data_IF_902573466567
#
_entry.id   IF_902573466567
#
_cell.length_a   1.000
_cell.length_b   1.000
_cell.length_c   1.000
_cell.angle_alpha   90.00
_cell.angle_beta   90.00
_cell.angle_gamma   90.00
#
_symmetry.space_group_name_H-M   'P 1'
#
loop_
_entity.id
_entity.type
_entity.pdbx_description
1 polymer ?
#
# COMPACT_ATOMS: atom_id res chain seq x y z
N UNK A 1 19.97 -8.96 -5.99
CA UNK A 1 18.17 -9.57 -5.96
C UNK A 1 17.64 -7.68 -5.72
N UNK A 2 16.76 -7.56 -6.90
CA UNK A 2 15.90 -6.41 -7.02
C UNK A 2 14.36 -6.86 -5.81
N UNK A 3 14.33 -5.95 -5.17
CA UNK A 3 13.14 -6.30 -4.01
C UNK A 3 11.96 -5.31 -4.39
N UNK A 4 12.00 -4.47 -6.30
CA UNK A 4 11.23 -4.23 -6.64
C UNK A 4 10.34 -5.30 -7.70
N UNK A 5 9.83 -6.49 -6.97
CA UNK A 5 9.17 -7.33 -7.97
C UNK A 5 8.13 -7.28 -7.52
N UNK A 6 6.83 -7.38 -8.57
CA UNK A 6 5.50 -7.71 -8.25
C UNK A 6 4.92 -8.27 -9.43
N UNK A 7 3.91 -8.51 -9.76
CA UNK A 7 2.77 -8.91 -10.91
C UNK A 7 1.48 -8.49 -10.99
N UNK A 8 1.23 -7.74 -12.12
CA UNK A 8 0.44 -6.79 -12.22
C UNK A 8 -0.85 -7.93 -12.41
N UNK A 9 -1.95 -8.20 -11.96
CA UNK A 9 -3.11 -9.57 -12.57
C UNK A 9 -3.86 -8.28 -13.13
N UNK A 10 -4.61 -7.29 -12.00
CA UNK A 10 -5.10 -6.31 -12.91
C UNK A 10 -5.06 -5.06 -12.83
N UNK A 11 -4.10 -4.19 -13.56
CA UNK A 11 -3.70 -2.75 -13.21
C UNK A 11 -4.70 -1.44 -12.73
N UNK A 12 -4.56 -1.26 -11.37
CA UNK A 12 -5.52 -0.32 -10.30
C UNK A 12 -5.85 -1.14 -9.36
N UNK A 13 -6.06 -2.43 -9.54
CA UNK A 13 -6.95 -3.26 -8.66
C UNK A 13 -6.23 -4.40 -8.06
N UNK A 14 -5.41 -5.25 -8.70
CA UNK A 14 -4.47 -6.45 -8.12
C UNK A 14 -3.44 -6.54 -8.48
N UNK A 15 -2.63 -7.48 -7.22
CA UNK A 15 -1.48 -7.39 -7.80
C UNK A 15 -0.78 -8.33 -6.71
N UNK A 16 0.35 -9.07 -7.32
CA UNK A 16 0.65 -10.53 -6.90
C UNK A 16 2.37 -10.27 -6.30
N UNK A 17 2.77 -10.20 -4.73
CA UNK A 17 3.73 -10.20 -4.61
C UNK A 17 4.58 -11.76 -3.90
N UNK A 18 5.73 -11.79 -4.42
CA UNK A 18 6.53 -12.68 -3.70
C UNK A 18 6.76 -12.89 -2.60
N UNK A 19 6.54 -14.06 -1.80
CA UNK A 19 6.53 -14.30 -0.72
C UNK A 19 8.47 -14.81 -0.28
N UNK A 20 8.70 -14.21 0.94
CA UNK A 20 10.44 -14.49 1.21
C UNK A 20 10.21 -15.13 2.42
N UNK A 21 11.22 -16.06 2.80
CA UNK A 21 11.31 -16.43 4.11
C UNK A 21 12.99 -16.26 4.71
N UNK A 22 12.98 -16.49 6.41
CA UNK A 22 14.58 -16.87 5.80
C UNK A 22 15.08 -18.10 5.92
N UNK A 23 16.11 -18.72 5.87
CA UNK A 23 16.41 -20.11 5.56
C UNK A 23 17.65 -20.21 6.52
N UNK A 24 18.17 -20.88 7.10
CA UNK A 24 19.50 -21.17 8.04
C UNK A 24 20.62 -21.00 7.43
N UNK A 25 21.75 -20.41 7.65
CA UNK A 25 23.31 -20.23 6.63
C UNK A 25 23.16 -19.59 5.65
N UNK A 26 21.85 -19.27 4.73
CA UNK A 26 21.47 -18.96 3.10
C UNK A 26 21.21 -17.66 3.35
N UNK A 27 19.91 -16.98 4.47
CA UNK A 27 19.51 -16.04 4.49
C UNK A 27 18.10 -16.09 4.00
N UNK A 28 17.90 -14.67 3.42
CA UNK A 28 16.31 -14.91 3.12
C UNK A 28 15.99 -15.27 1.50
N UNK A 29 15.32 -15.71 1.40
CA UNK A 29 15.16 -16.46 -0.31
C UNK A 29 13.80 -16.62 -0.10
N UNK A 30 13.37 -16.99 -1.50
CA UNK A 30 12.27 -16.77 -1.95
C UNK A 30 11.70 -18.05 -1.85
N UNK A 31 9.91 -18.28 -2.09
CA UNK A 31 9.46 -19.44 -1.10
C UNK A 31 8.94 -20.41 -2.24
N UNK A 32 8.26 -18.99 -3.44
CA UNK A 32 7.63 -19.61 -4.66
C UNK A 32 6.24 -19.41 -4.54
N UNK A 33 5.63 -19.08 -3.32
CA UNK A 33 4.32 -18.30 -3.11
C UNK A 33 4.41 -17.09 -3.11
N UNK A 34 2.88 -16.43 -3.79
CA UNK A 34 2.60 -15.15 -3.94
C UNK A 34 1.53 -14.63 -3.23
N UNK A 35 1.41 -13.52 -2.45
CA UNK A 35 0.58 -13.10 -1.82
C UNK A 35 -0.29 -11.94 -2.95
N UNK A 36 -1.67 -11.78 -2.61
CA UNK A 36 -2.06 -10.98 -3.58
C UNK A 36 -2.61 -10.10 -2.62
N UNK A 37 -2.32 -8.50 -3.13
CA UNK A 37 -3.31 -7.34 -2.65
C UNK A 37 -4.14 -6.68 -3.41
N UNK A 38 -5.10 -6.63 -3.00
CA UNK A 38 -6.42 -6.17 -4.23
C UNK A 38 -6.56 -4.70 -3.52
N UNK A 39 -6.91 -3.68 -4.10
CA UNK A 39 -6.97 -2.06 -4.37
C UNK A 39 -8.85 -2.24 -4.22
N UNK A 40 -9.48 -1.15 -3.30
CA UNK A 40 -10.37 -1.00 -3.44
C UNK A 40 -10.85 0.04 -4.85
N UNK A 41 -11.90 -0.12 -5.99
CA UNK A 41 -12.04 0.43 -6.71
C UNK A 41 -13.64 0.80 -6.78
N UNK A 42 -13.84 1.64 -7.04
CA UNK A 42 -15.76 1.72 -7.66
C UNK A 42 -16.24 3.39 -7.54
N UNK A 43 -17.39 3.31 -8.06
CA UNK A 43 -18.07 4.40 -7.78
C UNK A 43 -19.21 4.44 -6.76
N UNK A 44 -19.73 5.45 -5.65
CA UNK A 44 -20.90 5.37 -5.44
C UNK A 44 -21.60 5.76 -6.20
N UNK A 45 -21.81 6.25 -7.18
CA UNK A 45 -22.91 7.18 -7.91
C UNK A 45 -23.20 5.83 -9.10
N UNK A 46 -24.20 6.12 -9.39
CA UNK A 46 -24.73 5.11 -10.32
C UNK A 46 -24.78 4.89 -11.95
N UNK A 47 -24.23 6.33 -12.35
CA UNK A 47 -23.87 7.17 -13.39
C UNK A 47 -22.74 6.75 -13.82
N UNK A 48 -21.55 6.57 -12.82
CA UNK A 48 -20.33 6.08 -13.20
C UNK A 48 -20.18 4.80 -13.54
N UNK A 49 -19.68 4.56 -14.48
CA UNK A 49 -19.79 3.34 -15.10
C UNK A 49 -18.25 2.54 -14.68
N UNK A 50 -18.02 2.53 -13.17
CA UNK A 50 -16.76 1.84 -12.98
C UNK A 50 -17.29 0.56 -12.28
N UNK A 51 -16.22 -0.59 -12.04
CA UNK A 51 -16.41 -1.68 -11.43
C UNK A 51 -16.32 -1.96 -10.34
N UNK A 52 -17.40 -2.42 -9.25
CA UNK A 52 -17.14 -2.21 -7.59
C UNK A 52 -16.04 -3.49 -7.90
N UNK A 53 -15.18 -2.78 -6.83
CA UNK A 53 -14.23 -4.23 -6.16
C UNK A 53 -13.72 -3.84 -5.14
N UNK A 54 -14.25 -4.79 -3.92
CA UNK A 54 -13.61 -4.92 -2.32
C UNK A 54 -11.70 -4.94 -2.78
N UNK A 55 -11.70 -4.43 -1.75
CA UNK A 55 -9.88 -3.88 -1.62
C UNK A 55 -9.53 -3.58 -0.38
N UNK A 56 -8.24 -3.20 -0.20
CA UNK A 56 -7.49 -2.11 0.75
C UNK A 56 -7.06 -0.87 0.38
N UNK A 57 -7.73 -0.33 1.15
CA UNK A 57 -6.71 1.26 0.68
C UNK A 57 -5.61 1.66 0.86
N UNK A 58 -5.14 2.64 0.20
CA UNK A 58 -4.06 2.88 0.37
C UNK A 58 -3.01 3.62 1.48
N UNK A 59 -4.23 4.08 2.43
CA UNK A 59 -3.69 4.49 3.51
C UNK A 59 -3.76 3.54 4.64
N UNK A 60 -4.49 2.33 4.28
CA UNK A 60 -4.34 1.22 5.18
C UNK A 60 -2.81 0.60 5.00
N UNK A 61 -2.69 0.44 3.96
CA UNK A 61 -1.19 0.09 3.74
C UNK A 61 -0.17 0.70 4.26
N UNK A 62 -0.24 2.18 3.96
CA UNK A 62 1.11 3.04 4.46
C UNK A 62 1.10 3.07 5.61
N UNK A 63 0.06 3.05 6.60
CA UNK A 63 -0.06 2.56 7.51
C UNK A 63 0.44 1.68 8.67
N UNK A 64 -0.07 0.86 7.95
CA UNK A 64 0.43 -0.68 8.18
C UNK A 64 2.20 -0.92 7.99
N UNK A 65 2.75 -0.13 7.31
CA UNK A 65 4.35 -0.32 6.34
C UNK A 65 4.88 0.80 7.61
N UNK A 66 4.44 2.57 7.97
CA UNK A 66 5.17 2.52 9.17
C UNK A 66 4.95 2.24 10.29
N UNK A 67 4.15 1.61 10.82
CA UNK A 67 4.33 1.00 12.58
C UNK A 67 4.98 -0.21 12.27
N UNK A 68 5.27 -1.19 11.03
CA UNK A 68 6.14 -2.27 11.20
C UNK A 68 7.76 -1.75 10.89
N UNK A 69 7.70 -0.47 9.83
CA UNK A 69 9.14 -0.04 10.22
C UNK A 69 9.65 0.80 11.47
N UNK A 70 9.04 1.54 12.14
CA UNK A 70 9.29 1.99 13.25
C UNK A 70 9.60 0.99 14.38
N UNK A 71 8.65 0.00 14.14
CA UNK A 71 9.55 -1.43 15.28
C UNK A 71 10.47 -1.90 15.19
N UNK A 72 10.80 -2.06 13.88
CA UNK A 72 11.95 -2.75 13.38
C UNK A 72 12.89 -1.52 13.60
N UNK A 73 12.46 -0.08 13.53
CA UNK A 73 13.97 0.90 13.67
C UNK A 73 13.76 0.81 15.21
N UNK A 74 13.05 0.35 15.99
CA UNK A 74 13.37 0.51 17.49
C UNK A 74 14.15 -0.12 17.83
N UNK A 75 14.39 -1.75 16.99
CA UNK A 75 15.70 -3.01 17.13
C UNK A 75 17.13 -2.90 16.80
N UNK A 76 16.42 -2.03 15.58
CA UNK A 76 18.07 -2.10 14.59
C UNK A 76 17.99 -0.40 14.15
N UNK A 77 18.50 0.42 14.80
CA UNK A 77 18.12 2.10 14.61
C UNK A 77 19.34 2.13 13.20
N UNK A 78 18.53 2.99 12.21
CA UNK A 78 19.39 3.27 10.98
C UNK A 78 18.73 4.94 10.66
N UNK A 79 19.81 5.81 10.00
CA UNK A 79 18.99 6.88 9.65
C UNK A 79 18.65 6.78 8.46
N UNK A 80 18.69 5.66 7.56
CA UNK A 80 18.32 5.50 6.40
C UNK A 80 16.34 4.83 6.64
N UNK A 81 16.47 3.82 7.76
CA UNK A 81 14.74 3.65 7.96
C UNK A 81 13.85 4.86 8.58
N UNK A 82 14.83 5.93 9.22
CA UNK A 82 14.22 6.96 9.91
C UNK A 82 13.41 8.17 8.74
N UNK A 83 14.67 8.20 8.22
CA UNK A 83 14.08 8.86 6.70
C UNK A 83 13.47 7.94 5.94
N UNK A 84 13.40 6.92 5.99
CA UNK A 84 11.66 6.29 5.05
C UNK A 84 10.42 6.17 5.76
N UNK A 85 10.47 5.94 7.10
CA UNK A 85 9.16 6.36 8.23
C UNK A 85 8.64 7.70 8.04
N UNK A 86 9.85 8.89 7.92
CA UNK A 86 9.32 9.94 7.41
C UNK A 86 8.47 10.47 6.58
N UNK A 87 9.09 9.88 5.19
CA UNK A 87 8.64 9.92 3.59
C UNK A 87 6.89 8.56 3.53
N UNK A 88 6.93 8.10 4.54
CA UNK A 88 5.66 7.16 4.38
C UNK A 88 4.93 7.88 5.34
N UNK A 89 5.40 8.75 6.51
CA UNK A 89 4.10 9.24 6.97
C UNK A 89 3.78 10.88 6.07
N UNK A 90 5.13 11.60 5.49
CA UNK A 90 4.17 12.56 4.74
C UNK A 90 3.23 12.32 3.56
N UNK A 91 3.61 10.63 3.28
CA UNK A 91 2.78 10.31 1.76
C UNK A 91 0.97 10.50 2.52
N UNK A 92 1.37 9.06 3.49
CA UNK A 92 0.25 9.34 4.39
C UNK A 92 -1.15 10.54 4.78
N UNK A 93 0.11 11.78 4.85
CA UNK A 93 -0.59 12.99 5.03
C UNK A 93 -1.32 13.57 3.75
N UNK A 94 -0.60 13.11 2.74
CA UNK A 94 -1.30 13.93 1.61
C UNK A 94 -2.27 12.94 1.03
N UNK A 95 -2.42 11.87 1.01
CA UNK A 95 -3.84 10.98 1.07
C UNK A 95 -4.90 11.33 1.97
N UNK A 96 -4.06 11.41 3.22
CA UNK A 96 -5.93 12.35 4.34
C UNK A 96 -6.01 13.15 3.64
N UNK A 97 -5.50 14.39 3.41
CA UNK A 97 -5.33 15.96 2.75
C UNK A 97 -6.31 15.75 1.48
N UNK A 98 -6.04 14.61 1.01
CA UNK A 98 -6.84 14.63 -0.71
C UNK A 98 -8.34 14.40 0.06
N UNK A 99 -8.49 13.38 0.91
CA UNK A 99 -9.24 12.41 1.33
C UNK A 99 -10.33 13.78 1.66
N UNK A 100 -9.93 14.68 3.04
CA UNK A 100 -10.70 15.76 3.52
C UNK A 100 -10.98 16.44 2.16
N UNK A 101 -10.20 17.24 1.20
CA UNK A 101 -10.47 18.03 0.49
C UNK A 101 -11.81 17.37 -0.89
N UNK A 102 -11.91 16.12 -0.85
CA UNK A 102 -12.77 15.53 -1.15
C UNK A 102 -14.44 15.31 -0.54
N UNK A 103 -13.74 15.31 0.91
CA UNK A 103 -15.24 15.17 1.43
C UNK A 103 -16.09 16.58 1.61
N UNK A 104 -15.07 17.89 1.84
CA UNK A 104 -15.66 18.95 1.65
C UNK A 104 -16.06 19.40 0.27
N UNK A 105 -16.20 18.40 -0.89
CA UNK A 105 -16.58 18.72 -2.10
C UNK A 105 -17.50 17.84 -2.23
N UNK A 106 -18.42 16.61 -1.16
CA UNK A 106 -18.58 15.89 -1.41
C UNK A 106 -18.61 14.61 -2.73
N UNK A 107 -17.23 14.40 -2.64
CA UNK A 107 -16.78 14.14 -4.17
C UNK A 107 -16.07 12.52 -3.71
N UNK A 108 -16.10 12.18 -2.64
CA UNK A 108 -15.54 11.22 -1.73
C UNK A 108 -16.37 9.61 -2.83
N UNK A 109 -15.16 8.75 -3.03
CA UNK A 109 -16.20 7.73 -3.75
C UNK A 109 -16.41 7.90 -5.09
N UNK A 110 -16.26 8.96 -5.48
CA UNK A 110 -16.50 9.44 -6.93
C UNK A 110 -15.39 9.79 -8.10
N UNK A 111 -15.45 9.65 -9.11
CA UNK A 111 -14.89 9.81 -10.53
C UNK A 111 -15.13 11.27 -10.42
N UNK A 112 -15.78 12.62 -10.25
CA UNK A 112 -15.78 13.79 -10.05
C UNK A 112 -14.23 14.34 -9.53
N UNK A 113 -13.82 15.25 -10.22
CA UNK A 113 -13.16 16.14 -10.17
C UNK A 113 -13.09 16.96 -8.26
#
# INVERSE_FOLDING_TARGET
MSKRIFKTLEQGTTYALPVWKVEDGVGIVETGEEQLIKFVRGSKLKDEEVEKREGILHETLLSMMIEDLKFKNSLVPSRESSVAITKLQEALMWMEERQRDREARNTVGTYQK
#
